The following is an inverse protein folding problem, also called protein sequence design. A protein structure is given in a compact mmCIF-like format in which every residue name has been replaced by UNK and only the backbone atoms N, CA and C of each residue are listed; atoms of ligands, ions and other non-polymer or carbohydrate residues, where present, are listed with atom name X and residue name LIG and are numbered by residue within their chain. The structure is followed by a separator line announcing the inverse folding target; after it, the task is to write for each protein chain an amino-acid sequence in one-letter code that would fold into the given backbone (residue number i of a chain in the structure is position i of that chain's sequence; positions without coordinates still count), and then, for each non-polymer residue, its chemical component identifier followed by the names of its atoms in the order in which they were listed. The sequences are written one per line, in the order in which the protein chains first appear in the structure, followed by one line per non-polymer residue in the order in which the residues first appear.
data_IF_290375664674
#
_entry.id   IF_290375664674
#
_cell.length_a   1.000
_cell.length_b   1.000
_cell.length_c   1.000
_cell.angle_alpha   90.00
_cell.angle_beta   90.00
_cell.angle_gamma   90.00
#
_symmetry.space_group_name_H-M   'P 1'
#
loop_
_entity.id
_entity.type
_entity.pdbx_description
1 polymer ?
#
# COMPACT_ATOMS: atom_id res chain seq x y z
N UNK A 1 -8.01 19.97 0.13
CA UNK A 1 -7.37 18.93 1.34
C UNK A 1 -5.69 19.24 1.61
N UNK A 2 -4.91 19.61 0.75
CA UNK A 2 -3.43 19.64 0.61
C UNK A 2 -3.39 21.06 1.33
N UNK A 3 -4.53 22.51 1.04
CA UNK A 3 -4.54 23.97 2.20
C UNK A 3 -5.04 23.31 3.67
N UNK A 4 -6.10 22.21 3.92
CA UNK A 4 -6.44 21.98 5.14
C UNK A 4 -5.31 21.26 6.08
N UNK A 5 -4.26 20.17 4.96
CA UNK A 5 -3.13 19.47 5.79
C UNK A 5 -2.13 20.75 5.98
N UNK A 6 -1.74 21.42 5.53
CA UNK A 6 -1.22 22.76 5.57
C UNK A 6 -1.34 23.61 7.00
N UNK A 7 -2.86 23.77 7.11
CA UNK A 7 -4.00 24.39 8.30
C UNK A 7 -3.37 23.09 9.52
N UNK A 8 -3.60 22.72 9.17
CA UNK A 8 -3.72 21.07 10.62
C UNK A 8 -2.86 21.21 11.08
N UNK A 9 -1.59 20.90 10.12
CA UNK A 9 -0.14 20.80 10.92
C UNK A 9 0.33 22.16 11.37
N UNK A 10 -0.08 23.73 10.65
CA UNK A 10 0.09 25.09 11.37
C UNK A 10 -0.57 24.79 12.94
N UNK A 11 -1.87 24.43 12.98
CA UNK A 11 -2.50 24.53 14.10
C UNK A 11 -2.37 23.00 15.25
N UNK A 12 -0.98 21.71 15.43
CA UNK A 12 -0.69 20.79 15.74
C UNK A 12 -1.94 20.41 16.71
N UNK A 13 -2.57 20.14 15.30
CA UNK A 13 -3.90 19.33 15.29
C UNK A 13 -3.76 17.68 15.88
N UNK A 14 -2.54 17.33 15.26
CA UNK A 14 -1.69 16.37 15.53
C UNK A 14 -0.57 16.07 16.66
N UNK A 15 -0.64 14.15 17.08
CA UNK A 15 0.25 14.04 18.17
C UNK A 15 1.88 14.46 17.44
N UNK A 16 2.55 14.77 18.38
CA UNK A 16 4.46 14.93 17.61
C UNK A 16 4.79 13.99 16.93
N UNK A 17 4.28 12.81 17.20
CA UNK A 17 4.46 11.32 16.79
C UNK A 17 4.29 10.94 14.83
N UNK A 18 3.42 12.30 14.82
CA UNK A 18 2.41 11.57 13.02
C UNK A 18 3.18 13.30 12.94
N UNK A 19 3.86 14.17 13.16
CA UNK A 19 4.37 15.37 11.96
C UNK A 19 5.32 15.22 11.09
N UNK A 20 6.20 13.77 11.66
CA UNK A 20 7.59 13.15 10.30
C UNK A 20 6.61 12.63 9.09
N UNK A 21 5.22 12.05 9.17
CA UNK A 21 4.24 11.42 8.30
C UNK A 21 3.38 12.57 7.57
N UNK A 22 3.25 13.62 8.70
CA UNK A 22 2.05 14.30 7.54
C UNK A 22 3.08 15.58 6.58
N UNK A 23 4.29 15.90 6.80
CA UNK A 23 5.25 16.40 5.77
C UNK A 23 5.52 15.76 4.40
N UNK A 24 5.69 14.01 4.76
CA UNK A 24 5.65 13.31 3.68
C UNK A 24 4.72 13.35 2.89
N UNK A 25 3.29 13.12 4.10
CA UNK A 25 1.87 13.26 3.34
C UNK A 25 1.82 14.76 2.06
N UNK A 26 1.97 15.82 2.74
CA UNK A 26 2.43 17.22 2.15
C UNK A 26 2.97 16.97 0.82
N UNK A 27 4.50 16.45 0.71
CA UNK A 27 5.32 16.50 -0.61
C UNK A 27 4.58 15.39 -1.45
N UNK A 28 4.21 14.29 -1.18
CA UNK A 28 3.42 13.22 -1.90
C UNK A 28 2.22 14.01 -2.24
N UNK A 29 1.30 14.82 -1.70
CA UNK A 29 -0.11 15.28 -2.12
C UNK A 29 0.83 16.53 -3.63
N UNK A 30 1.32 16.96 -3.12
CA UNK A 30 2.19 18.48 -4.04
C UNK A 30 2.94 17.65 -5.45
N UNK A 31 3.73 16.28 -5.02
CA UNK A 31 4.17 15.50 -6.30
C UNK A 31 2.73 14.96 -7.31
N UNK A 32 1.69 14.14 -6.62
CA UNK A 32 0.86 13.53 -7.34
C UNK A 32 -0.83 13.97 -7.22
N UNK A 33 -0.66 15.59 -6.86
CA UNK A 33 -1.97 16.12 -6.89
C UNK A 33 -3.12 15.06 -6.50
N UNK A 34 -4.29 15.19 -7.19
CA UNK A 34 -5.51 14.04 -6.76
C UNK A 34 -5.59 12.69 -7.30
N UNK A 35 -4.46 12.01 -7.30
CA UNK A 35 -4.37 10.59 -7.40
C UNK A 35 -3.24 10.35 -5.87
N UNK A 36 -3.12 11.35 -5.30
CA UNK A 36 -2.14 11.16 -4.05
C UNK A 36 -2.83 10.09 -3.14
N UNK A 37 -4.15 9.29 -2.89
CA UNK A 37 -4.54 9.11 -2.16
C UNK A 37 -4.68 9.69 -0.81
N UNK A 38 -4.86 10.81 -0.76
CA UNK A 38 -4.52 11.44 0.31
C UNK A 38 -5.23 11.72 1.32
N UNK A 39 -7.19 11.53 0.97
CA UNK A 39 -7.62 10.88 1.92
C UNK A 39 -7.43 10.25 2.95
N UNK A 40 -7.07 8.82 1.76
CA UNK A 40 -7.19 7.57 2.82
C UNK A 40 -5.84 7.51 3.77
N UNK A 41 -4.61 8.38 3.09
CA UNK A 41 -3.71 7.94 4.25
C UNK A 41 -3.84 9.15 4.93
N UNK A 42 -4.54 10.29 5.10
CA UNK A 42 -4.86 11.17 6.38
C UNK A 42 -5.84 9.48 7.44
N UNK A 43 -6.83 9.40 6.81
CA UNK A 43 -7.52 8.17 7.91
C UNK A 43 -6.86 7.17 8.11
N UNK A 44 -5.90 6.85 7.32
CA UNK A 44 -5.58 5.45 7.61
C UNK A 44 -4.91 6.03 9.35
N UNK A 45 -3.78 7.02 8.85
CA UNK A 45 -3.21 7.77 9.90
C UNK A 45 -4.27 7.78 11.10
N UNK A 46 -5.23 9.06 10.99
CA UNK A 46 -6.07 9.04 12.06
C UNK A 46 -6.65 7.93 12.95
N UNK A 47 -7.28 6.65 12.16
CA UNK A 47 -7.51 5.48 12.81
C UNK A 47 -6.45 4.41 13.42
N UNK A 48 -5.22 4.71 12.86
CA UNK A 48 -3.87 4.23 13.58
C UNK A 48 -3.64 5.03 14.81
N UNK A 49 -3.69 6.15 14.81
CA UNK A 49 -3.36 6.87 16.24
C UNK A 49 -4.40 6.75 17.00
N UNK A 50 -5.55 6.70 16.74
CA UNK A 50 -6.90 6.72 17.85
C UNK A 50 -7.00 5.85 18.68
N UNK A 51 -6.80 4.52 17.57
CA UNK A 51 -7.03 3.16 18.10
C UNK A 51 -8.53 2.64 17.78
N UNK A 52 -9.03 3.35 16.02
CA UNK A 52 -10.49 3.23 16.16
C UNK A 52 -10.10 2.53 14.95
N UNK A 53 -10.19 1.54 15.40
CA UNK A 53 -10.43 0.20 13.84
C UNK A 53 -11.96 0.36 13.27
N UNK A 54 -12.55 1.60 13.20
CA UNK A 54 -13.91 1.10 12.42
C UNK A 54 -13.54 1.35 10.91
N UNK A 55 -12.52 1.94 10.14
CA UNK A 55 -12.35 1.73 8.94
C UNK A 55 -11.46 0.47 8.54
N UNK A 56 -11.98 -0.35 7.83
CA UNK A 56 -12.43 -1.43 7.05
C UNK A 56 -12.33 -1.71 6.02
N UNK A 57 -12.42 -0.50 5.51
CA UNK A 57 -12.29 -0.51 3.91
C UNK A 57 -10.66 -1.49 2.94
N UNK A 58 -10.78 -1.67 2.24
CA UNK A 58 -10.01 -2.52 1.17
C UNK A 58 -8.44 -1.79 1.31
N UNK A 59 -8.59 -0.36 1.46
CA UNK A 59 -7.70 0.40 1.26
C UNK A 59 -6.41 0.61 2.37
N UNK A 60 -7.50 0.48 3.64
CA UNK A 60 -6.80 0.64 5.09
C UNK A 60 -6.80 -0.56 5.00
N UNK A 61 -7.39 -1.93 4.77
CA UNK A 61 -6.57 -3.68 5.01
C UNK A 61 -5.29 -3.89 4.31
N UNK A 62 -5.79 -2.98 3.22
CA UNK A 62 -3.91 -3.32 2.53
C UNK A 62 -2.86 -2.75 2.63
N UNK A 63 -3.14 -1.03 3.16
CA UNK A 63 -1.91 -0.43 4.03
C UNK A 63 -1.35 -1.00 5.07
N UNK A 64 -2.26 -1.39 5.90
CA UNK A 64 -1.98 -1.88 7.64
C UNK A 64 -1.05 -3.23 6.98
N UNK A 65 -1.79 -4.19 6.46
CA UNK A 65 -0.84 -5.25 5.85
C UNK A 65 0.40 -5.17 5.74
N UNK A 66 0.75 -3.91 4.65
CA UNK A 66 2.10 -3.58 3.70
C UNK A 66 2.65 -3.35 5.03
N UNK A 67 2.30 -2.47 6.24
CA UNK A 67 2.83 -2.02 7.05
C UNK A 67 3.40 -2.84 8.40
N UNK A 68 2.63 -4.23 8.41
CA UNK A 68 2.86 -5.45 9.43
C UNK A 68 3.85 -5.92 8.86
N UNK A 69 3.76 -6.51 7.39
CA UNK A 69 5.07 -7.13 6.52
C UNK A 69 6.23 -6.48 7.07
N UNK A 70 6.49 -4.56 6.56
CA UNK A 70 7.25 -4.20 6.81
C UNK A 70 8.12 -4.03 8.28
N UNK A 71 7.14 -4.13 9.31
CA UNK A 71 7.22 -4.28 10.59
C UNK A 71 8.21 -5.29 11.01
N UNK A 72 8.03 -6.80 10.15
CA UNK A 72 8.50 -7.82 10.59
C UNK A 72 9.95 -8.08 9.16
N UNK A 73 10.45 -6.85 8.98
CA UNK A 73 11.72 -6.95 7.92
C UNK A 73 11.45 -7.04 6.75
N UNK A 74 9.70 -6.88 5.80
CA UNK A 74 10.22 -7.24 4.51
C UNK A 74 9.92 -5.54 3.95
N UNK A 75 10.56 -5.56 2.83
CA UNK A 75 11.28 -4.19 1.91
C UNK A 75 9.60 -4.36 0.94
N UNK A 76 9.15 -2.82 0.93
CA UNK A 76 8.17 -3.03 -0.06
C UNK A 76 9.04 -1.79 -1.11
N UNK A 77 8.48 -2.05 -2.56
CA UNK A 77 8.56 -1.01 -3.64
C UNK A 77 7.77 -0.16 -4.24
N UNK A 78 7.48 0.68 -4.60
CA UNK A 78 6.82 1.47 -6.01
C UNK A 78 7.48 1.80 -7.06
N UNK A 79 7.46 0.96 -8.13
CA UNK A 79 7.67 1.10 -9.35
C UNK A 79 7.28 1.92 -10.19
N UNK A 80 7.46 2.21 -11.40
CA UNK A 80 7.06 3.22 -12.50
C UNK A 80 6.45 2.11 -13.36
N UNK A 81 6.01 2.29 -14.30
CA UNK A 81 5.08 1.36 -15.30
C UNK A 81 6.40 0.35 -16.02
N UNK A 82 7.44 1.07 -16.17
CA UNK A 82 8.64 0.65 -17.08
C UNK A 82 9.49 -0.33 -16.01
N UNK A 83 9.57 -0.07 -14.99
CA UNK A 83 10.50 -0.90 -13.94
C UNK A 83 9.11 -2.34 -13.76
N UNK A 84 8.17 -1.90 -13.57
CA UNK A 84 7.27 -3.10 -12.98
C UNK A 84 6.72 -4.20 -14.40
N UNK A 85 6.76 -3.71 -15.68
CA UNK A 85 6.99 -4.19 -16.88
C UNK A 85 8.54 -5.21 -16.83
N UNK A 86 9.64 -4.59 -16.49
CA UNK A 86 10.78 -4.74 -16.68
C UNK A 86 11.26 -6.24 -15.33
N UNK A 87 10.10 -6.19 -14.47
CA UNK A 87 10.61 -7.03 -13.30
C UNK A 87 10.02 -8.48 -13.72
N UNK A 88 11.16 -9.26 -14.65
CA UNK A 88 10.94 -10.22 -15.47
C UNK A 88 11.77 -11.53 -14.59
N UNK A 89 11.69 -12.45 -15.75
CA UNK A 89 12.55 -13.88 -14.82
C UNK A 89 14.43 -13.55 -14.74
N UNK A 90 14.78 -12.88 -15.59
CA UNK A 90 16.43 -12.39 -15.90
C UNK A 90 16.82 -11.52 -13.95
N UNK A 91 16.05 -11.01 -13.61
CA UNK A 91 16.47 -10.07 -12.25
C UNK A 91 16.46 -11.39 -11.44
N UNK A 92 18.31 -11.24 -10.71
CA UNK A 92 18.62 -11.91 -9.83
C UNK A 92 18.18 -11.11 -8.24
N UNK A 93 17.41 -11.14 -7.86
CA UNK A 93 16.72 -10.43 -6.47
C UNK A 93 17.94 -10.94 -5.56
N UNK A 94 18.48 -9.94 -4.75
CA UNK A 94 19.22 -10.31 -3.53
C UNK A 94 18.46 -11.22 -2.48
N UNK A 95 19.13 -11.86 -1.82
CA UNK A 95 18.38 -12.87 -0.54
C UNK A 95 17.85 -11.79 -0.06
N UNK A 96 16.07 -11.69 0.59
CA UNK A 96 15.50 -11.28 1.16
C UNK A 96 14.08 -11.21 1.22
N UNK A 97 12.87 -10.64 2.02
CA UNK A 97 11.69 -10.97 1.71
C UNK A 97 11.15 -9.21 0.79
N UNK A 98 10.38 -9.19 0.21
CA UNK A 98 9.97 -8.29 -0.93
C UNK A 98 8.79 -8.05 -1.51
N UNK A 99 8.47 -7.29 -1.33
CA UNK A 99 6.97 -7.12 -2.47
C UNK A 99 7.20 -5.54 -3.33
N UNK A 100 6.76 -5.91 -4.30
CA UNK A 100 6.88 -5.20 -5.73
C UNK A 100 5.31 -4.74 -5.98
N UNK A 101 5.14 -3.68 -6.15
CA UNK A 101 3.53 -2.74 -6.30
C UNK A 101 3.86 -1.32 -7.58
N UNK A 102 3.10 -1.72 -8.80
CA UNK A 102 2.99 -0.73 -9.86
C UNK A 102 2.42 0.50 -9.38
N UNK A 103 3.51 1.58 -9.26
CA UNK A 103 2.74 2.85 -8.43
C UNK A 103 1.42 3.20 -9.33
N UNK A 104 1.53 3.27 -10.40
CA UNK A 104 0.26 3.62 -11.48
C UNK A 104 -0.58 3.11 -11.24
N UNK A 105 -0.97 1.44 -11.09
CA UNK A 105 -2.00 0.66 -10.95
C UNK A 105 -2.29 1.14 -9.58
N UNK A 106 -1.56 1.60 -8.46
CA UNK A 106 -2.30 1.34 -7.11
C UNK A 106 -2.64 2.95 -7.00
N UNK A 107 -2.36 3.87 -7.45
CA UNK A 107 -3.19 5.11 -7.44
C UNK A 107 -4.63 5.31 -8.40
N UNK A 108 -5.19 4.11 -8.95
CA UNK A 108 -6.52 4.38 -9.72
C UNK A 108 -7.28 3.01 -9.51
N UNK A 109 -6.67 1.87 -8.35
CA UNK A 109 -7.59 1.17 -8.22
C UNK A 109 -8.34 0.85 -6.98
N UNK A 110 -8.25 2.04 -5.99
CA UNK A 110 -8.87 2.18 -4.96
C UNK A 110 -10.30 3.65 -5.49
N UNK A 111 -11.44 3.20 -5.08
CA UNK A 111 -12.43 3.76 -5.17
C UNK A 111 -12.55 5.36 -4.16
N UNK A 112 -13.45 5.54 -4.15
CA UNK A 112 -13.90 6.79 -3.33
C UNK A 112 -14.04 6.21 -1.91
N UNK A 113 -14.65 5.08 -1.72
CA UNK A 113 -14.81 4.77 -0.36
C UNK A 113 -13.47 3.41 0.11
N UNK A 114 -12.53 3.67 -0.72
CA UNK A 114 -11.78 2.62 -0.70
C UNK A 114 -11.91 1.59 -0.87
N UNK A 115 -12.43 0.78 -1.69
CA UNK A 115 -13.20 -0.06 -1.76
C UNK A 115 -12.10 -0.51 -2.97
N UNK A 116 -11.77 -1.85 -3.48
CA UNK A 116 -10.76 -2.29 -4.83
C UNK A 116 -12.20 -2.16 -5.82
N UNK A 117 -12.14 -1.34 -6.86
CA UNK A 117 -12.92 -0.60 -8.30
C UNK A 117 -11.99 -1.17 -9.47
N UNK A 118 -10.49 -1.74 -9.49
CA UNK A 118 -10.20 -1.79 -10.52
C UNK A 118 -8.91 -3.21 -10.10
N UNK A 119 -9.19 -4.16 -10.69
CA UNK A 119 -8.32 -5.76 -10.23
C UNK A 119 -6.58 -5.12 -10.63
N UNK A 120 -5.99 -5.45 -9.79
CA UNK A 120 -4.19 -5.08 -9.85
C UNK A 120 -3.59 -6.50 -9.16
N UNK A 121 -2.67 -6.16 -8.99
CA UNK A 121 -1.34 -7.42 -8.53
C UNK A 121 -0.44 -6.93 -7.61
N UNK A 122 0.36 -7.42 -7.04
CA UNK A 122 1.93 -7.29 -6.37
C UNK A 122 2.48 -8.27 -6.12
N UNK A 123 3.69 -8.15 -6.49
CA UNK A 123 4.74 -9.38 -7.11
C UNK A 123 5.68 -9.79 -5.86
N UNK A 124 5.45 -10.66 -5.06
CA UNK A 124 6.20 -11.33 -3.46
C UNK A 124 6.94 -12.24 -3.86
N UNK A 125 8.67 -11.93 -3.31
CA UNK A 125 9.56 -12.73 -3.05
C UNK A 125 9.96 -12.48 -1.68
N UNK A 126 10.26 -14.01 -1.35
CA UNK A 126 10.98 -14.67 0.15
C UNK A 126 10.28 -15.51 0.40
N UNK A 127 9.54 -15.41 1.99
CA UNK A 127 9.09 -16.14 2.67
C UNK A 127 7.11 -15.72 2.63
N UNK A 128 6.78 -16.41 1.12
CA UNK A 128 5.43 -16.28 0.62
C UNK A 128 4.44 -16.55 1.06
N UNK A 129 4.40 -17.66 2.16
CA UNK A 129 3.94 -18.34 3.39
C UNK A 129 3.80 -17.28 4.45
N UNK A 130 4.49 -16.16 4.91
CA UNK A 130 4.10 -15.42 5.99
C UNK A 130 3.30 -13.94 5.26
N UNK A 131 3.47 -13.99 4.20
CA UNK A 131 2.71 -12.74 3.33
C UNK A 131 1.62 -13.29 2.75
N UNK A 132 1.32 -14.49 2.25
CA UNK A 132 0.02 -15.15 2.10
C UNK A 132 -1.47 -14.97 3.65
N UNK A 133 -0.62 -15.96 4.86
CA UNK A 133 -1.14 -15.59 5.94
C UNK A 133 -1.58 -14.19 6.34
N UNK A 134 -0.40 -13.37 6.45
CA UNK A 134 -0.65 -11.53 6.90
C UNK A 134 -1.79 -11.24 5.85
N UNK A 135 -1.89 -11.51 4.54
CA UNK A 135 -3.12 -11.30 3.74
C UNK A 135 -4.61 -12.00 3.92
N UNK A 136 -4.60 -13.01 3.99
CA UNK A 136 -5.39 -13.36 4.38
C UNK A 136 -5.98 -13.07 5.86
N UNK A 137 -5.42 -12.84 6.87
CA UNK A 137 -5.61 -12.56 8.38
C UNK A 137 -6.62 -10.93 8.25
N UNK A 138 -6.47 -10.32 7.24
CA UNK A 138 -6.79 -9.08 7.01
C UNK A 138 -8.07 -8.91 6.30
N UNK A 139 -8.47 -10.47 5.41
CA UNK A 139 -9.53 -10.24 4.99
C UNK A 139 -9.53 -9.73 3.57
N UNK A 140 -8.46 -9.15 3.04
CA UNK A 140 -8.54 -9.10 1.55
C UNK A 140 -8.85 -9.61 0.53
N UNK A 141 -9.95 -9.29 -0.85
CA UNK A 141 -10.12 -10.46 -1.60
C UNK A 141 -9.24 -10.58 -2.77
N UNK A 142 -8.30 -11.26 -2.65
CA UNK A 142 -6.81 -11.66 -2.75
C UNK A 142 -6.69 -13.28 -3.23
N UNK A 143 -6.06 -13.15 -4.52
CA UNK A 143 -5.86 -14.59 -4.92
C UNK A 143 -4.45 -14.73 -5.22
N UNK A 144 -3.54 -16.09 -4.86
CA UNK A 144 -2.41 -16.21 -4.96
C UNK A 144 -1.95 -17.17 -6.14
N UNK A 145 -1.23 -16.73 -6.90
CA UNK A 145 -0.57 -17.39 -7.95
C UNK A 145 0.73 -17.53 -8.24
N UNK A 146 1.38 -18.82 -7.66
CA UNK A 146 2.75 -18.72 -8.36
C UNK A 146 2.95 -18.38 -10.03
N UNK A 147 3.81 -18.00 -10.40
CA UNK A 147 4.05 -17.85 -11.75
C UNK A 147 4.74 -19.36 -12.29
N UNK A 148 4.60 -20.06 -13.49
CA UNK A 148 5.58 -20.98 -13.64
C UNK A 148 6.70 -20.70 -13.50
N UNK A 149 7.36 -19.21 -14.65
CA UNK A 149 8.33 -19.02 -15.20
C UNK A 149 9.37 -18.06 -14.24
N UNK A 150 8.64 -17.89 -13.36
CA UNK A 150 9.95 -17.12 -12.00
C UNK A 150 9.58 -17.08 -10.81
N UNK A 151 10.66 -16.99 -9.74
CA UNK A 151 10.55 -17.04 -8.59
C UNK A 151 9.69 -15.98 -7.49
N UNK A 152 8.99 -15.00 -8.36
CA UNK A 152 7.61 -14.26 -7.73
C UNK A 152 6.78 -14.77 -7.78
N UNK A 153 5.74 -14.63 -6.28
CA UNK A 153 4.03 -14.88 -6.38
C UNK A 153 3.51 -13.74 -6.49
N UNK A 154 2.39 -13.76 -7.26
CA UNK A 154 1.82 -12.64 -7.73
C UNK A 154 0.46 -13.40 -7.00
N UNK A 155 0.05 -11.71 -6.09
CA UNK A 155 -1.40 -11.23 -5.53
C UNK A 155 -1.88 -10.58 -6.14
N UNK A 156 -3.42 -10.89 -7.08
CA UNK A 156 -4.57 -10.77 -7.28
C UNK A 156 -5.51 -10.32 -6.91
N UNK A 157 -5.60 -8.87 -6.94
CA UNK A 157 -6.86 -8.06 -5.71
C UNK A 157 -7.62 -7.87 -6.83
N UNK A 158 -9.15 -8.68 -6.25
CA UNK A 158 -9.81 -8.62 -7.28
C UNK A 158 -10.88 -7.41 -6.90
N UNK A 159 -11.63 -6.98 -7.60
CA UNK A 159 -12.93 -5.79 -7.33
C UNK A 159 -13.85 -7.14 -7.20
N UNK A 160 -14.75 -7.02 -5.64
CA UNK A 160 -15.98 -7.18 -5.31
C UNK A 160 -17.03 -6.39 -6.06
N UNK A 161 -17.44 -7.32 -7.12
CA UNK A 161 -18.97 -6.55 -7.71
C UNK A 161 -20.39 -6.73 -6.64
#
# INVERSE_FOLDING_TARGET
IMHWLAIAKKRKIFSKSIVSELQWLIDEGKKKSINAQLKFKIEYLHATSSGDVTMQNDYFKFTHTIEILRNNGWESFLLTPEKWQGLHESIKVRKGDFIFMDDARLQECFGVQGEIVKPFCIRVYGDVEFAKLTFIKHNLPVEFVKHISNEFHYFNFLSVK
#
